data_IF_014677893306
#
_entry.id   IF_014677893306
#
_cell.length_a   1.000
_cell.length_b   1.000
_cell.length_c   1.000
_cell.angle_alpha   90.00
_cell.angle_beta   90.00
_cell.angle_gamma   90.00
#
_symmetry.space_group_name_H-M   'P 1'
#
loop_
_entity.id
_entity.type
_entity.pdbx_description
1 polymer ?
#
# COMPACT_ATOMS: atom_id res chain seq x y z
N UNK A 1 28.05 3.04 -5.16
CA UNK A 1 28.01 2.66 -3.51
C UNK A 1 26.43 2.39 -3.20
N UNK A 2 26.25 1.17 -3.98
CA UNK A 2 24.93 0.40 -3.09
C UNK A 2 24.44 0.02 -2.01
N UNK A 3 25.84 -0.48 -1.75
CA UNK A 3 25.34 -1.36 0.09
C UNK A 3 25.46 -0.48 1.26
N UNK A 4 25.32 0.71 1.24
CA UNK A 4 25.67 1.41 2.78
C UNK A 4 23.97 2.52 3.02
N UNK A 5 22.75 1.89 2.48
CA UNK A 5 21.74 2.46 2.76
C UNK A 5 20.76 1.00 2.81
N UNK A 6 20.12 1.79 4.13
CA UNK A 6 18.94 0.73 4.50
C UNK A 6 17.79 0.71 3.61
N UNK A 7 17.03 -0.17 3.45
CA UNK A 7 16.11 -0.17 2.61
C UNK A 7 15.05 0.59 2.77
N UNK A 8 14.39 1.11 3.87
CA UNK A 8 13.70 2.23 4.28
C UNK A 8 14.23 3.39 3.62
N UNK A 9 15.68 3.80 4.01
CA UNK A 9 16.19 4.99 3.00
C UNK A 9 16.27 5.13 1.61
N UNK A 10 16.56 3.93 0.81
CA UNK A 10 16.25 3.58 -0.52
C UNK A 10 14.78 3.65 -1.01
N UNK A 11 13.53 3.63 -0.47
CA UNK A 11 12.33 3.82 -0.66
C UNK A 11 12.46 5.25 -0.53
N UNK A 12 12.38 6.12 0.35
CA UNK A 12 12.02 7.01 0.93
C UNK A 12 13.11 8.44 -0.02
N UNK A 13 14.21 8.09 -0.39
CA UNK A 13 15.06 8.83 -1.80
C UNK A 13 14.76 8.39 -2.80
N UNK A 14 13.94 7.32 -3.21
CA UNK A 14 12.95 7.05 -4.38
C UNK A 14 11.87 7.86 -4.53
N UNK A 15 11.07 8.41 -3.49
CA UNK A 15 9.80 9.42 -3.25
C UNK A 15 10.31 10.76 -3.31
N UNK A 16 11.92 11.16 -3.74
CA UNK A 16 12.34 12.53 -3.20
C UNK A 16 12.94 13.13 -1.95
N UNK A 17 12.47 11.84 -0.94
CA UNK A 17 12.56 12.61 0.52
C UNK A 17 14.31 12.70 0.39
N UNK A 18 14.04 13.46 1.41
CA UNK A 18 15.84 13.53 2.33
C UNK A 18 16.14 12.89 3.57
N UNK A 19 16.29 11.58 3.37
CA UNK A 19 16.56 10.80 4.26
C UNK A 19 16.25 11.54 6.19
N UNK A 20 17.61 12.77 6.38
CA UNK A 20 17.91 13.38 7.29
C UNK A 20 16.97 14.33 7.85
N UNK A 21 16.01 14.11 6.93
CA UNK A 21 14.55 15.10 7.14
C UNK A 21 13.36 14.18 7.71
N UNK A 22 13.26 13.00 7.45
CA UNK A 22 12.75 11.73 8.11
C UNK A 22 12.60 11.85 8.86
N UNK A 23 11.54 12.38 9.80
CA UNK A 23 11.20 12.36 11.38
C UNK A 23 11.03 11.21 11.70
N UNK A 24 10.01 9.98 11.62
CA UNK A 24 9.67 8.58 11.87
C UNK A 24 9.98 8.01 10.47
N UNK A 25 11.44 7.29 11.10
CA UNK A 25 12.38 6.29 10.07
C UNK A 25 12.58 4.73 10.06
N UNK A 26 10.30 4.34 10.74
CA UNK A 26 10.08 3.33 10.74
C UNK A 26 9.62 2.34 9.05
N UNK A 27 9.62 1.09 8.85
CA UNK A 27 9.58 0.88 7.47
C UNK A 27 8.00 1.13 7.24
N UNK A 28 7.33 1.37 8.38
CA UNK A 28 5.63 1.58 7.68
C UNK A 28 5.38 3.16 7.66
N UNK A 29 5.60 3.82 8.02
CA UNK A 29 5.88 5.38 8.12
C UNK A 29 6.58 5.66 6.64
N UNK A 30 7.87 5.18 6.63
CA UNK A 30 8.44 5.28 4.79
C UNK A 30 7.36 4.51 3.81
N UNK A 31 6.91 3.27 3.98
CA UNK A 31 6.20 2.74 3.28
C UNK A 31 4.94 4.06 2.90
N UNK A 32 3.80 4.09 4.02
CA UNK A 32 2.98 5.44 3.86
C UNK A 32 3.17 6.82 2.94
N UNK A 33 4.62 6.91 3.49
CA UNK A 33 5.00 8.55 3.36
C UNK A 33 5.24 8.46 1.37
N UNK A 34 6.19 7.42 1.01
CA UNK A 34 6.49 6.85 0.13
C UNK A 34 5.30 6.66 -0.67
N UNK A 35 4.08 6.07 -0.55
CA UNK A 35 3.38 5.61 -1.32
C UNK A 35 2.14 6.89 -1.49
N UNK A 36 2.09 7.35 -0.60
CA UNK A 36 1.39 8.65 -0.32
C UNK A 36 1.74 9.70 -1.57
N UNK A 37 2.70 10.10 -1.36
CA UNK A 37 3.71 11.11 -2.53
C UNK A 37 3.66 10.13 -4.49
N UNK A 38 3.97 8.98 -4.18
CA UNK A 38 4.11 8.56 -5.41
C UNK A 38 2.39 8.44 -6.06
N UNK A 39 1.38 7.90 -5.34
CA UNK A 39 0.00 7.88 -5.80
C UNK A 39 -0.59 9.32 -5.93
N UNK A 40 -0.23 10.38 -5.57
CA UNK A 40 -0.66 11.44 -6.02
C UNK A 40 0.12 12.65 -6.92
N UNK A 41 -0.60 12.55 -7.88
CA UNK A 41 -0.31 13.66 -9.23
C UNK A 41 0.13 14.56 -8.90
N UNK A 42 -0.42 15.94 -7.68
CA UNK A 42 0.25 16.73 -7.22
C UNK A 42 1.56 16.79 -7.24
N UNK A 43 2.05 15.40 -6.34
CA UNK A 43 3.27 15.59 -5.61
C UNK A 43 4.41 16.16 -7.42
N UNK A 44 5.22 17.12 -6.83
CA UNK A 44 6.92 17.61 -7.10
C UNK A 44 7.11 16.21 -8.05
N UNK A 45 7.26 16.62 -9.18
CA UNK A 45 7.62 15.21 -10.15
C UNK A 45 7.22 13.92 -10.48
N UNK A 46 7.47 13.16 -11.61
CA UNK A 46 6.72 11.41 -11.51
C UNK A 46 7.66 10.71 -11.00
N UNK A 47 7.46 10.57 -9.19
CA UNK A 47 8.56 9.66 -8.62
C UNK A 47 7.85 8.21 -8.58
N UNK A 48 6.84 7.60 -9.59
CA UNK A 48 6.14 6.36 -9.27
C UNK A 48 6.74 5.94 -10.23
N UNK A 49 7.49 5.95 -11.27
CA UNK A 49 8.67 5.24 -12.06
C UNK A 49 9.67 4.50 -11.66
N UNK A 50 10.19 5.71 -10.07
CA UNK A 50 11.61 5.23 -9.41
C UNK A 50 10.79 4.46 -8.23
N UNK A 51 10.07 4.64 -7.88
CA UNK A 51 9.56 4.05 -6.57
C UNK A 51 9.00 2.76 -6.72
N UNK A 52 8.42 2.40 -7.98
CA UNK A 52 8.29 1.07 -8.76
C UNK A 52 9.50 0.21 -8.67
N UNK A 53 10.61 0.53 -9.62
CA UNK A 53 11.60 0.47 -9.68
C UNK A 53 12.58 -0.30 -8.38
N UNK A 54 12.42 1.03 -7.60
CA UNK A 54 13.34 0.55 -6.26
C UNK A 54 12.39 -0.76 -5.10
N UNK A 55 11.51 -0.51 -5.16
CA UNK A 55 10.21 -1.57 -4.41
C UNK A 55 11.06 -3.03 -5.11
N UNK A 56 10.78 -3.20 -6.73
CA UNK A 56 11.34 -4.51 -7.50
C UNK A 56 12.29 -4.98 -6.91
N UNK A 57 13.54 -4.05 -6.71
CA UNK A 57 14.15 -4.20 -6.45
C UNK A 57 15.02 -4.57 -4.83
N UNK A 58 13.57 -4.01 -3.52
CA UNK A 58 13.45 -4.52 -2.80
C UNK A 58 12.84 -5.83 -2.16
N UNK A 59 11.81 -5.90 -3.03
CA UNK A 59 11.42 -7.36 -3.40
C UNK A 59 12.30 -8.61 -3.80
N UNK A 60 13.32 -8.88 -4.06
CA UNK A 60 13.97 -9.88 -4.34
C UNK A 60 14.81 -10.16 -3.79
N UNK A 61 14.86 -9.62 -2.24
CA UNK A 61 15.30 -9.89 -0.73
C UNK A 61 14.48 -10.10 0.69
N UNK A 62 14.10 -11.32 1.18
CA UNK A 62 13.16 -11.96 1.98
C UNK A 62 13.52 -10.67 3.24
N UNK A 63 14.19 -9.64 3.57
CA UNK A 63 14.37 -9.36 4.97
C UNK A 63 13.69 -7.79 4.68
N UNK A 64 13.40 -7.52 3.18
CA UNK A 64 12.32 -6.63 2.59
C UNK A 64 10.89 -6.44 2.38
N UNK A 65 10.90 -7.68 2.77
CA UNK A 65 9.60 -8.28 2.53
C UNK A 65 8.30 -7.85 3.22
N UNK A 66 7.84 -7.28 4.15
CA UNK A 66 7.08 -6.41 5.08
C UNK A 66 6.83 -5.08 4.75
N UNK A 67 7.86 -4.16 4.20
CA UNK A 67 8.15 -2.90 4.08
C UNK A 67 7.11 -2.93 2.20
N UNK A 68 7.79 -4.04 1.20
CA UNK A 68 6.98 -3.72 0.07
C UNK A 68 5.46 -4.30 -0.12
N UNK A 69 5.81 -5.15 1.00
CA UNK A 69 3.80 -5.33 1.09
C UNK A 69 3.37 -4.42 1.71
N UNK A 70 3.25 -3.20 2.68
CA UNK A 70 2.98 -2.19 2.82
C UNK A 70 2.91 -1.22 1.98
N UNK A 71 4.18 -0.68 1.34
CA UNK A 71 3.96 -0.16 0.30
C UNK A 71 3.07 -0.88 -0.97
N UNK A 72 2.96 -1.92 -1.55
CA UNK A 72 2.13 -2.05 -2.17
C UNK A 72 0.44 -2.49 -1.78
N UNK A 73 0.31 -2.20 -0.31
CA UNK A 73 -1.12 -1.99 0.05
C UNK A 73 -1.50 -0.67 -0.18
N UNK A 74 -0.49 0.02 0.62
CA UNK A 74 -0.45 1.23 0.54
C UNK A 74 -1.29 2.38 -0.55
N UNK A 75 -0.05 2.05 -1.65
CA UNK A 75 -0.68 1.99 -3.35
C UNK A 75 -1.71 1.34 -3.76
N UNK A 76 -2.09 0.07 -3.48
CA UNK A 76 -3.63 0.20 -3.73
C UNK A 76 -4.68 0.94 -3.15
N UNK A 77 -4.83 0.90 -1.76
CA UNK A 77 -5.50 1.31 -0.80
C UNK A 77 -5.71 2.93 -1.37
N UNK A 78 -4.84 3.81 -1.84
CA UNK A 78 -4.46 5.03 -2.38
C UNK A 78 -5.33 5.22 -3.70
N UNK A 79 -5.67 4.22 -4.59
CA UNK A 79 -5.49 3.93 -5.62
C UNK A 79 -7.16 3.62 -5.74
N UNK A 80 -7.53 3.02 -4.70
CA UNK A 80 -9.07 2.56 -4.56
C UNK A 80 -9.60 3.67 -4.54
N UNK A 81 -9.35 4.38 -3.86
CA UNK A 81 -10.42 5.88 -3.80
C UNK A 81 -11.09 6.45 -5.30
N UNK A 82 -10.69 5.94 -6.22
CA UNK A 82 -11.05 6.92 -7.51
C UNK A 82 -10.69 8.18 -7.48
N UNK A 83 -10.18 8.89 -6.69
CA UNK A 83 -10.07 10.27 -7.16
C UNK A 83 -8.91 10.85 -8.07
N UNK A 84 -9.52 11.85 -8.39
CA UNK A 84 -8.87 12.59 -9.63
C UNK A 84 -7.11 12.93 -9.28
N UNK A 85 -6.72 13.13 -8.34
CA UNK A 85 -5.40 13.52 -7.52
C UNK A 85 -4.68 12.32 -7.56
N UNK A 86 -5.53 11.10 -7.22
CA UNK A 86 -4.88 10.27 -7.42
C UNK A 86 -4.39 9.33 -8.71
N UNK A 87 -3.40 8.43 -9.08
CA UNK A 87 -2.85 7.39 -9.61
C UNK A 87 -4.02 6.51 -9.36
N UNK A 88 -4.52 6.13 -10.53
CA UNK A 88 -5.16 4.54 -11.25
C UNK A 88 -4.84 3.49 -10.56
N UNK A 89 -5.37 2.43 -10.64
CA UNK A 89 -4.49 1.27 -10.01
C UNK A 89 -3.58 0.85 -11.49
N UNK A 90 -4.46 0.91 -12.66
CA UNK A 90 -3.70 0.41 -13.90
C UNK A 90 -2.56 1.07 -14.08
N UNK A 91 -2.28 2.45 -13.99
CA UNK A 91 -0.97 3.64 -13.93
C UNK A 91 0.01 2.77 -12.94
N UNK A 92 -0.26 2.68 -11.90
CA UNK A 92 0.56 2.06 -10.39
C UNK A 92 0.96 0.57 -11.17
N UNK A 93 0.25 -0.15 -11.22
CA UNK A 93 1.12 -1.88 -12.21
C UNK A 93 1.57 -1.70 -13.16
N UNK A 94 1.44 -0.67 -13.93
CA UNK A 94 2.42 -0.66 -14.96
C UNK A 94 3.41 0.07 -15.02
N UNK A 95 3.98 0.49 -13.73
CA UNK A 95 5.38 0.48 -13.44
C UNK A 95 6.23 -0.61 -12.24
N UNK A 96 5.33 -1.49 -11.89
CA UNK A 96 5.47 -2.82 -10.75
C UNK A 96 5.97 -3.80 -11.67
N UNK A 97 7.18 -4.14 -11.05
CA UNK A 97 8.17 -5.10 -11.89
C UNK A 97 7.31 -6.63 -11.19
N UNK A 98 7.82 -7.47 -11.75
CA UNK A 98 7.17 -9.22 -11.77
C UNK A 98 6.56 -9.05 -9.73
N UNK A 99 7.96 -9.33 -9.70
CA UNK A 99 7.81 -9.39 -7.77
C UNK A 99 6.54 -8.53 -7.21
N UNK A 100 6.80 -7.41 -7.41
CA UNK A 100 6.06 -6.49 -6.79
C UNK A 100 4.32 -6.89 -7.44
N UNK A 101 4.47 -7.14 -8.30
CA UNK A 101 2.68 -7.40 -8.61
C UNK A 101 2.43 -8.85 -8.23
N UNK A 102 3.49 -10.10 -8.26
CA UNK A 102 2.77 -11.25 -6.94
C UNK A 102 2.52 -10.51 -5.76
N UNK A 103 2.94 -9.45 -4.75
CA UNK A 103 2.66 -8.92 -3.43
C UNK A 103 1.31 -8.14 -4.34
N UNK A 104 0.95 -7.71 -5.20
CA UNK A 104 -0.05 -6.95 -5.68
C UNK A 104 -1.37 -7.93 -5.63
N UNK A 105 -1.27 -8.81 -6.03
CA UNK A 105 -2.13 -9.69 -6.40
C UNK A 105 -2.27 -10.21 -5.39
N UNK A 106 -1.39 -10.70 -4.41
CA UNK A 106 -1.63 -11.44 -2.90
C UNK A 106 -2.82 -10.35 -1.98
N UNK A 107 -1.80 -8.94 -1.94
CA UNK A 107 -2.92 -8.17 -1.63
C UNK A 107 -4.45 -8.08 -1.51
N UNK A 108 -4.63 -7.98 -2.99
CA UNK A 108 -5.93 -7.86 -3.92
C UNK A 108 -6.44 -9.19 -3.30
N UNK A 109 -6.44 -10.37 -3.43
CA UNK A 109 -6.68 -11.25 -2.90
C UNK A 109 -7.31 -10.92 -1.07
N UNK A 110 -5.91 -10.77 -0.30
CA UNK A 110 -6.52 -10.62 0.97
C UNK A 110 -7.46 -9.41 1.24
N UNK A 111 -7.82 -8.00 0.26
CA UNK A 111 -8.62 -7.51 0.94
C UNK A 111 -10.45 -8.04 0.20
N UNK A 112 -10.03 -8.59 -0.70
CA UNK A 112 -11.07 -8.96 -1.45
C UNK A 112 -12.11 -10.12 -0.07
N UNK A 113 -11.04 -10.96 0.28
CA UNK A 113 -11.63 -11.96 1.27
C UNK A 113 -12.18 -11.25 2.85
N UNK A 114 -11.67 -10.16 3.09
CA UNK A 114 -11.97 -9.16 4.09
C UNK A 114 -13.38 -8.68 3.87
N UNK A 115 -13.60 -7.67 2.50
CA UNK A 115 -14.72 -7.38 2.33
C UNK A 115 -15.89 -8.31 1.89
N UNK A 116 -15.34 -9.84 1.36
CA UNK A 116 -16.49 -10.46 1.49
C UNK A 116 -17.23 -11.19 2.43
N UNK A 117 -15.81 -11.83 3.74
CA UNK A 117 -16.23 -11.86 5.02
C UNK A 117 -17.13 -10.83 5.87
N UNK A 118 -16.75 -9.57 5.49
CA UNK A 118 -17.36 -8.35 6.26
C UNK A 118 -18.64 -8.45 5.84
N UNK A 119 -19.42 -9.02 4.46
CA UNK A 119 -20.67 -8.80 3.98
C UNK A 119 -21.41 -10.07 4.42
N UNK A 120 -20.93 -11.19 4.62
CA UNK A 120 -21.26 -11.86 4.88
C UNK A 120 -21.63 -11.85 6.29
N UNK A 121 -20.63 -11.73 7.19
CA UNK A 121 -21.09 -11.37 9.00
C UNK A 121 -22.25 -10.17 8.79
N UNK A 122 -23.10 -9.83 7.51
CA UNK A 122 -24.06 -8.96 8.23
C UNK A 122 -23.98 -7.50 8.95
N UNK A 123 -22.71 -7.31 9.03
CA UNK A 123 -22.75 -5.75 9.56
C UNK A 123 -22.59 -4.59 8.67
N UNK A 124 -23.08 -3.97 8.67
CA UNK A 124 -22.40 -2.91 7.40
C UNK A 124 -21.59 -2.06 7.53
N UNK A 125 -20.87 -2.23 6.31
CA UNK A 125 -20.02 -0.99 5.93
C UNK A 125 -19.87 -0.02 5.89
N UNK A 126 -18.37 0.57 6.53
CA UNK A 126 -18.66 2.09 7.16
C UNK A 126 -18.67 2.68 5.47
N UNK A 127 -19.02 3.85 5.28
CA UNK A 127 -19.11 4.76 4.35
C UNK A 127 -17.95 5.53 4.06
N UNK A 128 -16.95 5.58 2.73
CA UNK A 128 -15.96 5.84 2.41
C UNK A 128 -15.98 7.25 2.40
N UNK A 129 -16.52 8.09 2.68
CA UNK A 129 -17.45 9.95 2.17
C UNK A 129 -16.64 10.27 3.82
N UNK A 130 -16.79 9.42 4.98
CA UNK A 130 -16.02 10.00 6.02
C UNK A 130 -14.11 10.19 6.29
N UNK A 131 -13.99 9.67 5.74
CA UNK A 131 -12.57 9.43 4.97
C UNK A 131 -12.03 10.48 4.20
N UNK A 132 -12.93 10.36 3.09
CA UNK A 132 -12.69 11.18 1.73
C UNK A 132 -12.41 12.40 2.16
N UNK A 133 -13.54 13.34 2.98
CA UNK A 133 -13.95 14.18 3.67
C UNK A 133 -12.51 14.91 4.34
N UNK A 134 -11.51 14.37 4.75
CA UNK A 134 -10.78 14.85 5.30
C UNK A 134 -9.51 16.00 5.25
N UNK A 135 -9.77 17.14 5.85
CA UNK A 135 -8.60 17.97 5.73
C UNK A 135 -7.09 17.89 5.66
N UNK A 136 -7.01 17.56 7.03
CA UNK A 136 -5.83 17.52 7.48
C UNK A 136 -5.02 16.39 6.72
N UNK A 137 -3.95 16.83 6.47
CA UNK A 137 -2.87 16.41 5.47
C UNK A 137 -2.28 14.84 6.03
N UNK A 138 -1.71 15.06 7.21
CA UNK A 138 -1.30 13.48 7.39
C UNK A 138 -2.32 12.85 8.33
N UNK A 139 -3.64 13.13 8.55
CA UNK A 139 -4.55 12.48 8.99
C UNK A 139 -4.92 11.86 7.66
N UNK A 140 -4.97 12.58 6.53
CA UNK A 140 -6.02 12.07 5.57
C UNK A 140 -4.91 10.98 4.76
N UNK A 141 -3.11 11.12 4.86
CA UNK A 141 -2.59 10.20 4.15
C UNK A 141 -2.72 8.20 4.89
N UNK A 142 -3.08 8.91 6.45
CA UNK A 142 -2.89 7.38 7.44
C UNK A 142 -4.56 7.34 6.94
N UNK A 143 -5.23 7.47 7.06
CA UNK A 143 -6.43 7.10 6.75
C UNK A 143 -6.97 6.73 5.42
N UNK A 144 -6.02 7.22 4.12
CA UNK A 144 -6.52 6.86 3.18
C UNK A 144 -5.38 5.23 3.00
N UNK A 145 -4.32 5.07 3.38
CA UNK A 145 -3.49 4.28 3.03
C UNK A 145 -3.98 3.27 3.84
N UNK A 146 -4.65 3.18 5.10
CA UNK A 146 -5.41 2.29 6.00
C UNK A 146 -6.54 1.63 5.71
N UNK A 147 -7.46 2.29 4.48
CA UNK A 147 -8.33 1.71 4.17
C UNK A 147 -8.56 1.57 2.50
N UNK A 148 -9.26 0.74 2.23
CA UNK A 148 -9.66 0.47 0.97
C UNK A 148 -11.51 0.87 0.24
N UNK A 149 -11.47 1.54 -0.46
CA UNK A 149 -13.03 1.64 -0.77
C UNK A 149 -13.23 0.54 -1.86
N UNK A 150 -15.00 0.37 -2.11
CA UNK A 150 -15.26 -0.87 -2.71
C UNK A 150 -16.12 -0.58 -3.83
N UNK A 151 -16.10 1.00 -4.51
CA UNK A 151 -16.89 0.96 -5.54
C UNK A 151 -18.60 1.33 -5.33
N UNK A 152 -18.96 1.06 -4.17
CA UNK A 152 -20.29 0.85 -4.29
C UNK A 152 -20.36 2.49 -2.81
N UNK A 153 -19.10 3.41 -2.68
CA UNK A 153 -19.39 4.27 -1.68
C UNK A 153 -18.96 3.85 -0.04
N UNK A 154 -19.02 2.34 0.29
CA UNK A 154 -18.50 2.01 1.17
C UNK A 154 -16.64 1.30 1.47
N UNK A 155 -16.01 1.24 2.51
CA UNK A 155 -14.46 0.77 2.58
C UNK A 155 -14.64 -0.88 3.60
N UNK A 156 -13.41 -0.87 3.36
CA UNK A 156 -12.91 -1.89 4.34
C UNK A 156 -11.95 -1.20 4.98
N UNK A 157 -11.12 -1.71 6.26
CA UNK A 157 -10.17 -0.89 6.40
C UNK A 157 -9.26 -1.68 7.63
N UNK A 158 -8.29 -1.61 7.81
CA UNK A 158 -7.51 -2.17 9.37
C UNK A 158 -8.45 -3.07 10.40
N UNK A 159 -9.32 -1.95 10.81
CA UNK A 159 -10.30 -2.61 11.90
C UNK A 159 -11.12 -3.92 11.82
N UNK A 160 -11.81 -3.92 10.56
CA UNK A 160 -12.30 -4.89 9.29
C UNK A 160 -11.03 -6.14 9.06
N UNK A 161 -9.63 -5.92 8.63
CA UNK A 161 -8.90 -6.76 8.53
C UNK A 161 -8.55 -7.33 10.08
N UNK A 162 -8.41 -6.93 10.93
CA UNK A 162 -7.98 -7.17 12.24
C UNK A 162 -9.39 -8.11 12.35
N UNK A 163 -10.12 -7.74 12.16
CA UNK A 163 -11.12 -8.79 12.72
C UNK A 163 -11.79 -10.15 12.00
N UNK A 164 -11.28 -9.61 10.79
CA UNK A 164 -11.04 -10.99 9.56
C UNK A 164 -9.64 -11.96 9.93
N UNK A 165 -8.94 -11.64 10.68
CA UNK A 165 -7.70 -12.45 11.07
C UNK A 165 -8.25 -13.50 12.46
N UNK A 166 -8.69 -12.10 13.43
CA UNK A 166 -9.09 -12.82 14.54
C UNK A 166 -10.58 -14.12 14.33
N UNK A 167 -11.26 -14.23 13.36
CA UNK A 167 -11.86 -14.77 12.77
C UNK A 167 -11.24 -16.02 12.06
N UNK A 168 -10.07 -15.98 11.87
CA UNK A 168 -9.49 -17.35 11.27
C UNK A 168 -9.20 -17.13 9.51
N UNK A 169 -9.60 -15.72 9.40
CA UNK A 169 -9.22 -15.27 8.01
C UNK A 169 -7.75 -15.48 7.55
N UNK A 170 -7.31 -15.71 6.49
CA UNK A 170 -6.16 -15.91 6.33
C UNK A 170 -5.01 -14.28 5.84
N UNK A 171 -4.14 -14.49 6.42
CA UNK A 171 -3.37 -13.18 6.82
C UNK A 171 -2.62 -13.25 4.98
N UNK A 172 -2.02 -12.12 4.66
CA UNK A 172 -1.31 -11.94 4.00
C UNK A 172 -0.29 -12.97 3.39
N UNK A 173 0.21 -13.63 2.16
CA UNK A 173 1.19 -15.04 2.57
C UNK A 173 2.59 -13.95 2.63
N UNK A 174 3.15 -14.64 3.46
CA UNK A 174 4.89 -14.65 3.16
C UNK A 174 5.72 -14.58 2.31
N UNK A 175 6.64 -14.37 2.46
CA UNK A 175 7.76 -14.35 1.06
C UNK A 175 7.81 -15.58 0.38
N UNK A 176 8.09 -16.83 1.30
CA UNK A 176 8.79 -17.66 0.54
C UNK A 176 7.40 -18.29 -0.01
N UNK A 177 5.86 -18.14 0.24
CA UNK A 177 4.52 -18.56 0.02
C UNK A 177 4.79 -17.95 -1.50
N UNK A 178 4.96 -16.74 -1.55
CA UNK A 178 4.63 -15.36 -2.61
C UNK A 178 5.67 -15.82 -3.94
N UNK A 179 7.42 -16.25 -3.48
CA UNK A 179 8.14 -16.97 -4.55
C UNK A 179 7.44 -18.27 -5.14
N UNK A 180 6.80 -19.19 -4.22
CA UNK A 180 6.34 -20.58 -4.39
C UNK A 180 5.46 -20.30 -5.81
N UNK A 181 4.50 -19.46 -5.35
CA UNK A 181 3.56 -19.14 -6.67
C UNK A 181 3.64 -18.44 -7.45
N UNK A 182 4.78 -17.70 -7.63
CA UNK A 182 5.26 -16.59 -8.61
C UNK A 182 6.16 -17.45 -9.55
N UNK A 183 6.56 -18.57 -9.77
CA UNK A 183 7.48 -19.18 -10.32
C UNK A 183 5.98 -20.05 -11.47
#
# INVERSE_FOLDING_TARGET
MWGRRTAPQRLAESAGFTWKHVEDQSELNVATMTAYVAANRAAPGDVLPMVGKVAEKLAAEEANHDLVVALVEDLQNLASHGLAQLRAADEIRAVLGPRCLVVWNAVDEFWTAVAEWRRASGEPLRSGEDILSVENEGLRANLWTSNRSLGDGTRVGLSEALLFEKAGGAPIPGYRELIAAGQ
#
